data_IF_071896541746
#
_entry.id   IF_071896541746
#
_cell.length_a   1.000
_cell.length_b   1.000
_cell.length_c   1.000
_cell.angle_alpha   90.00
_cell.angle_beta   90.00
_cell.angle_gamma   90.00
#
_symmetry.space_group_name_H-M   'P 1'
#
loop_
_entity.id
_entity.type
_entity.pdbx_description
1 polymer ?
#
# COMPACT_ATOMS: atom_id res chain seq x y z
N UNK A 1 3.18 25.15 -12.37
CA UNK A 1 3.43 24.32 -11.73
C UNK A 1 2.33 22.60 -11.95
N UNK A 2 3.50 21.74 -11.52
CA UNK A 2 3.35 20.39 -11.87
C UNK A 2 2.39 19.96 -11.42
N UNK A 3 1.66 19.19 -11.79
CA UNK A 3 0.74 18.14 -11.61
C UNK A 3 0.48 16.82 -12.00
N UNK A 4 -0.33 15.73 -11.50
CA UNK A 4 -1.18 14.65 -12.30
C UNK A 4 -1.24 15.15 -13.54
N UNK A 5 -0.95 14.59 -14.53
CA UNK A 5 -1.22 15.18 -16.22
C UNK A 5 -0.67 16.33 -16.83
N UNK A 6 -0.16 16.68 -16.38
CA UNK A 6 1.35 17.98 -16.75
C UNK A 6 1.98 16.99 -17.25
N UNK A 7 2.72 17.82 -18.76
CA UNK A 7 3.53 17.62 -19.94
C UNK A 7 4.08 18.50 -20.12
N UNK A 8 5.69 18.15 -20.81
CA UNK A 8 6.37 19.15 -21.41
C UNK A 8 5.83 19.19 -22.99
N UNK A 9 6.10 20.83 -23.38
CA UNK A 9 5.62 20.70 -24.59
C UNK A 9 6.30 20.16 -25.97
N UNK A 10 5.12 18.96 -26.16
CA UNK A 10 5.42 17.64 -27.71
C UNK A 10 5.57 16.46 -26.50
N UNK A 11 5.36 16.36 -25.32
CA UNK A 11 5.29 15.21 -24.67
C UNK A 11 4.14 14.53 -24.42
N UNK A 12 2.72 15.02 -24.78
CA UNK A 12 1.58 14.48 -25.00
C UNK A 12 1.80 13.45 -25.81
N UNK A 13 0.95 12.25 -25.36
CA UNK A 13 1.17 11.17 -26.44
C UNK A 13 0.32 11.48 -27.78
N UNK A 14 0.75 10.86 -28.80
CA UNK A 14 -0.31 10.74 -29.81
C UNK A 14 -1.53 10.61 -29.13
N UNK A 15 -1.44 8.67 -29.05
CA UNK A 15 -2.48 7.87 -28.59
C UNK A 15 -2.49 7.77 -27.26
N UNK A 16 -3.16 8.73 -26.51
CA UNK A 16 -3.58 9.01 -24.83
C UNK A 16 -4.32 7.38 -24.72
N UNK A 17 -4.99 6.89 -25.20
CA UNK A 17 -5.35 5.57 -24.78
C UNK A 17 -4.76 4.62 -25.32
N UNK A 18 -3.67 4.23 -26.11
CA UNK A 18 -2.31 3.71 -25.70
C UNK A 18 -1.67 3.56 -24.73
N UNK A 19 -1.45 4.75 -24.39
CA UNK A 19 -0.66 5.32 -22.87
C UNK A 19 -1.06 5.08 -21.74
N UNK A 20 -2.46 4.83 -21.19
CA UNK A 20 -3.35 4.25 -20.70
C UNK A 20 -3.80 2.06 -20.14
N UNK A 21 -3.45 2.04 -21.55
CA UNK A 21 -3.74 0.44 -21.74
C UNK A 21 -3.12 -0.69 -20.37
N UNK A 22 -2.21 -0.37 -20.03
CA UNK A 22 -1.30 -1.16 -19.19
C UNK A 22 -1.36 -0.32 -17.69
N UNK A 23 -2.15 0.78 -17.32
CA UNK A 23 -2.01 1.65 -16.38
C UNK A 23 -3.53 1.65 -15.68
N UNK A 24 -4.24 1.27 -16.83
CA UNK A 24 -5.72 1.32 -16.28
C UNK A 24 -6.56 0.17 -15.89
N UNK A 25 -7.48 -0.51 -15.51
CA UNK A 25 -7.84 -1.63 -16.08
C UNK A 25 -9.32 -1.69 -16.82
N UNK A 26 -9.35 -2.87 -17.55
CA UNK A 26 -10.66 -2.57 -18.72
C UNK A 26 -11.93 -1.43 -18.08
N UNK A 27 -12.49 -2.23 -16.93
CA UNK A 27 -13.77 -1.67 -15.69
C UNK A 27 -13.40 -0.52 -15.74
N UNK A 28 -12.41 0.44 -16.01
CA UNK A 28 -12.02 1.63 -15.71
C UNK A 28 -13.07 2.73 -16.92
N UNK A 29 -13.90 3.92 -16.38
CA UNK A 29 -14.87 4.61 -16.77
C UNK A 29 -14.04 5.47 -18.42
N UNK A 30 -13.20 5.87 -17.92
CA UNK A 30 -12.20 6.70 -18.72
C UNK A 30 -10.41 6.17 -19.04
N UNK A 31 -10.98 5.88 -19.89
CA UNK A 31 -9.46 5.42 -20.65
C UNK A 31 -8.01 6.72 -21.33
N UNK A 32 -8.27 7.21 -20.79
CA UNK A 32 -7.96 8.79 -21.59
C UNK A 32 -7.59 9.33 -20.49
N UNK A 33 -7.77 9.52 -19.31
CA UNK A 33 -7.39 10.83 -18.30
C UNK A 33 -6.56 10.13 -17.07
N UNK A 34 -5.44 10.41 -16.55
CA UNK A 34 -5.54 10.52 -15.15
C UNK A 34 -6.66 10.23 -14.07
N UNK A 35 -6.59 8.99 -13.76
CA UNK A 35 -7.69 9.19 -12.33
C UNK A 35 -6.85 10.29 -10.80
N UNK A 36 -7.75 10.79 -10.47
CA UNK A 36 -6.95 11.96 -9.29
C UNK A 36 -7.75 11.42 -7.87
N UNK A 37 -7.69 11.71 -6.99
CA UNK A 37 -7.75 11.46 -5.72
C UNK A 37 -9.60 11.73 -5.35
N UNK A 38 -9.55 12.86 -5.68
CA UNK A 38 -11.12 13.57 -5.18
C UNK A 38 -12.36 12.61 -6.01
N UNK A 39 -13.23 12.57 -5.86
CA UNK A 39 -14.73 11.84 -6.27
C UNK A 39 -14.86 12.69 -7.48
N UNK A 40 -15.05 11.61 -8.02
CA UNK A 40 -15.61 11.91 -10.09
C UNK A 40 -14.11 12.38 -10.79
N UNK A 41 -12.78 12.67 -10.18
CA UNK A 41 -11.74 13.61 -10.38
C UNK A 41 -10.61 13.07 -11.59
N UNK A 42 -10.96 13.66 -12.78
CA UNK A 42 -10.13 13.27 -13.97
C UNK A 42 -9.10 13.87 -14.29
N UNK A 43 -7.51 14.00 -14.86
CA UNK A 43 -6.94 14.57 -15.10
C UNK A 43 -6.74 14.38 -16.64
N UNK A 44 -6.77 15.72 -17.71
CA UNK A 44 -6.82 15.60 -18.86
C UNK A 44 -4.94 15.38 -19.04
N UNK A 45 -4.12 15.36 -20.49
CA UNK A 45 -2.78 15.57 -20.47
C UNK A 45 -2.84 16.62 -20.26
N UNK A 46 -1.57 18.05 -19.82
CA UNK A 46 -2.13 19.08 -19.80
C UNK A 46 -0.59 19.98 -20.25
N UNK A 47 -0.10 19.96 -21.58
CA UNK A 47 0.92 20.91 -22.00
C UNK A 47 1.22 21.85 -21.43
N UNK A 48 2.67 22.51 -20.89
CA UNK A 48 2.77 23.37 -20.17
C UNK A 48 3.89 24.24 -21.05
N UNK A 49 4.19 25.25 -20.51
CA UNK A 49 5.76 26.11 -21.09
C UNK A 49 6.24 26.57 -19.59
N UNK A 50 7.52 26.40 -19.13
CA UNK A 50 7.58 26.64 -17.72
C UNK A 50 9.38 25.41 -17.73
N UNK A 51 9.56 25.42 -15.97
CA UNK A 51 10.49 24.46 -15.42
C UNK A 51 10.09 22.97 -16.19
N UNK A 52 10.63 22.08 -16.95
CA UNK A 52 9.51 21.15 -17.15
C UNK A 52 9.70 20.19 -16.65
N UNK A 53 8.77 19.29 -16.33
CA UNK A 53 9.00 17.54 -15.80
C UNK A 53 9.86 17.14 -16.01
N UNK A 54 10.35 17.05 -17.42
CA UNK A 54 11.68 16.56 -17.37
C UNK A 54 12.90 16.81 -16.06
N UNK A 55 13.08 18.13 -15.89
CA UNK A 55 13.93 18.71 -14.76
C UNK A 55 13.15 17.77 -13.42
N UNK A 56 12.05 17.94 -13.17
CA UNK A 56 11.81 17.13 -11.97
C UNK A 56 12.01 15.85 -12.15
N UNK A 57 11.58 15.22 -12.90
CA UNK A 57 11.92 13.92 -12.93
C UNK A 57 13.11 13.57 -12.72
N UNK A 58 14.23 14.43 -13.67
CA UNK A 58 15.82 14.33 -13.01
C UNK A 58 16.00 14.34 -11.34
N UNK A 59 15.54 15.20 -11.11
CA UNK A 59 16.13 15.81 -9.73
C UNK A 59 15.48 14.72 -8.92
N UNK A 60 13.90 13.80 -9.19
CA UNK A 60 13.61 13.28 -7.91
C UNK A 60 14.13 11.37 -8.51
N UNK A 61 14.72 11.44 -9.77
CA UNK A 61 16.05 10.48 -9.87
C UNK A 61 16.58 10.57 -8.96
N UNK A 62 17.33 11.31 -8.89
CA UNK A 62 19.02 12.07 -8.75
C UNK A 62 18.98 11.90 -6.93
N UNK A 63 17.57 12.42 -6.52
CA UNK A 63 17.59 12.36 -5.02
C UNK A 63 16.94 11.19 -4.28
N UNK A 64 16.63 10.00 -4.88
CA UNK A 64 16.15 8.95 -4.37
C UNK A 64 14.71 8.40 -4.79
N UNK A 65 13.75 9.24 -5.24
CA UNK A 65 12.50 8.92 -5.51
C UNK A 65 12.00 8.11 -6.66
N UNK A 66 12.72 8.45 -7.53
CA UNK A 66 12.06 8.18 -8.77
C UNK A 66 13.01 6.76 -9.68
N UNK A 67 13.58 5.57 -8.65
CA UNK A 67 14.73 4.62 -9.26
C UNK A 67 14.17 4.38 -10.19
N UNK A 68 13.13 4.26 -11.08
CA UNK A 68 12.26 3.04 -11.85
C UNK A 68 11.85 3.77 -12.92
N UNK A 69 11.89 4.80 -12.64
CA UNK A 69 11.10 5.97 -13.46
C UNK A 69 11.61 6.32 -14.77
N UNK A 70 10.77 6.49 -15.87
CA UNK A 70 11.29 7.02 -17.26
C UNK A 70 11.29 8.32 -16.91
N UNK A 71 12.56 9.53 -17.08
CA UNK A 71 12.34 10.52 -17.90
C UNK A 71 11.88 10.65 -19.17
N UNK A 72 10.61 11.17 -19.04
CA UNK A 72 9.34 11.13 -20.40
C UNK A 72 8.63 13.01 -20.26
N UNK A 73 9.00 13.61 -19.52
CA UNK A 73 8.60 14.52 -19.53
C UNK A 73 6.71 14.45 -19.64
N UNK A 74 6.31 13.20 -18.47
CA UNK A 74 5.11 13.09 -18.63
C UNK A 74 5.17 13.07 -16.75
N UNK A 75 4.05 14.35 -16.19
CA UNK A 75 3.67 13.44 -14.86
C UNK A 75 2.77 12.66 -14.46
N UNK A 76 3.18 11.54 -14.76
CA UNK A 76 1.92 10.47 -14.78
C UNK A 76 1.78 10.05 -13.46
N UNK A 77 1.09 8.70 -13.08
CA UNK A 77 1.15 8.19 -12.18
C UNK A 77 2.41 8.05 -10.78
N UNK A 78 3.73 7.56 -11.39
CA UNK A 78 4.88 7.38 -10.78
C UNK A 78 5.50 8.97 -10.63
N UNK A 79 5.48 9.37 -12.05
CA UNK A 79 6.12 11.00 -11.02
C UNK A 79 5.20 11.74 -9.81
N UNK A 80 3.77 11.64 -10.26
CA UNK A 80 3.00 12.52 -8.85
C UNK A 80 3.22 11.71 -7.45
N UNK A 81 3.51 9.61 -7.39
CA UNK A 81 3.69 9.58 -6.02
C UNK A 81 5.18 9.99 -5.51
N UNK A 82 6.27 10.46 -7.00
CA UNK A 82 7.60 10.40 -6.43
C UNK A 82 7.67 11.69 -5.54
N UNK A 83 7.11 12.69 -6.40
CA UNK A 83 6.53 14.11 -5.55
C UNK A 83 5.73 13.91 -4.76
N UNK A 84 4.73 13.45 -4.17
CA UNK A 84 4.38 13.00 -2.88
C UNK A 84 5.26 12.58 -1.77
N UNK A 85 6.07 11.40 -2.73
CA UNK A 85 7.14 10.75 -1.53
C UNK A 85 8.23 12.13 -1.32
N UNK A 86 8.48 13.25 -2.27
CA UNK A 86 9.34 13.84 -1.82
C UNK A 86 9.32 15.20 -0.78
N UNK A 87 7.85 15.62 -1.36
CA UNK A 87 6.98 16.27 0.03
C UNK A 87 7.04 15.51 1.59
N UNK A 88 6.84 13.50 1.78
CA UNK A 88 6.71 13.28 2.87
C UNK A 88 7.93 13.36 3.51
N UNK A 89 8.89 12.88 2.91
CA UNK A 89 10.38 12.68 3.50
C UNK A 89 11.20 14.21 3.65
N UNK A 90 10.46 15.56 3.12
CA UNK A 90 11.07 16.84 3.88
C UNK A 90 10.08 17.01 5.27
N UNK A 91 8.60 16.80 4.79
CA UNK A 91 7.74 17.17 6.23
C UNK A 91 8.44 16.35 7.44
N UNK A 92 8.75 14.94 7.15
CA UNK A 92 8.71 14.11 8.17
C UNK A 92 9.65 13.69 8.72
N UNK A 93 10.61 13.12 7.71
CA UNK A 93 12.12 12.67 7.82
C UNK A 93 13.25 14.08 8.18
N UNK A 94 13.13 15.61 7.89
CA UNK A 94 13.58 16.10 7.62
C UNK A 94 13.03 17.35 8.70
N UNK A 95 12.01 17.24 9.01
CA UNK A 95 11.03 17.89 9.83
C UNK A 95 10.70 19.54 9.96
N UNK A 96 10.55 19.33 8.26
CA UNK A 96 10.31 20.71 7.81
C UNK A 96 9.32 20.80 7.21
N UNK A 97 8.03 21.46 8.21
CA UNK A 97 7.07 21.96 7.93
C UNK A 97 6.93 22.70 6.84
N UNK A 98 7.70 23.41 6.23
CA UNK A 98 7.77 24.42 5.20
C UNK A 98 6.63 24.22 3.62
N UNK A 99 7.55 22.82 3.47
CA UNK A 99 6.87 21.99 2.25
C UNK A 99 5.29 21.68 1.89
N UNK A 100 4.96 21.82 3.59
CA UNK A 100 3.19 21.39 3.41
C UNK A 100 2.74 20.49 3.55
N UNK A 101 1.62 19.62 3.12
CA UNK A 101 0.90 18.28 3.09
C UNK A 101 1.84 17.61 1.75
N UNK A 102 1.47 16.57 1.73
CA UNK A 102 2.22 15.91 0.70
C UNK A 102 0.75 15.65 -0.37
N UNK A 103 0.75 16.82 -1.27
CA UNK A 103 -0.69 17.28 -2.35
C UNK A 103 -0.15 16.27 -3.77
N UNK A 104 0.82 16.30 -3.89
CA UNK A 104 1.55 15.64 -5.27
C UNK A 104 1.30 17.21 -6.39
N UNK A 105 1.54 18.28 -5.64
CA UNK A 105 1.44 19.82 -6.68
C UNK A 105 2.91 20.40 -6.57
N UNK A 106 3.73 20.17 -7.21
CA UNK A 106 5.13 20.68 -7.64
C UNK A 106 5.07 22.28 -7.71
N UNK A 107 4.63 22.95 -6.63
CA UNK A 107 4.46 24.19 -6.35
C UNK A 107 5.84 24.77 -6.50
N UNK A 108 6.02 26.62 -5.78
CA UNK A 108 6.74 26.76 -5.83
C UNK A 108 7.42 26.65 -4.02
N UNK A 109 6.88 25.86 -3.25
CA UNK A 109 7.52 25.59 -1.89
C UNK A 109 8.46 24.37 -2.21
N UNK A 110 7.43 23.30 -3.40
CA UNK A 110 8.56 22.15 -3.46
C UNK A 110 9.99 22.56 -4.24
N UNK A 111 9.88 23.43 -5.33
CA UNK A 111 10.64 24.32 -6.20
C UNK A 111 11.73 24.44 -5.23
N UNK A 112 11.59 25.33 -4.23
CA UNK A 112 12.33 26.11 -3.35
C UNK A 112 13.02 24.95 -2.59
N UNK A 113 12.83 23.44 -1.92
CA UNK A 113 13.24 22.30 -1.66
C UNK A 113 13.94 21.56 -2.36
N UNK A 114 13.77 21.61 -3.81
CA UNK A 114 14.50 21.05 -5.14
C UNK A 114 15.70 22.03 -5.06
N UNK A 115 15.65 23.05 -5.01
CA UNK A 115 16.86 24.22 -5.15
C UNK A 115 17.91 23.54 -4.13
N UNK A 116 17.01 23.80 -2.97
CA UNK A 116 18.03 23.96 -1.56
C UNK A 116 18.62 22.05 -1.55
N UNK A 117 18.13 20.97 -2.04
CA UNK A 117 18.81 19.79 -2.05
C UNK A 117 19.54 20.06 -3.19
N UNK A 118 19.53 20.02 -4.67
CA UNK A 118 20.30 20.44 -5.70
C UNK A 118 21.85 21.34 -5.16
N UNK A 119 21.47 22.06 -4.25
CA UNK A 119 22.55 22.77 -3.93
C UNK A 119 23.51 22.56 -2.47
N UNK A 120 22.83 21.34 -2.09
CA UNK A 120 23.50 20.89 -1.18
C UNK A 120 23.95 19.06 -1.23
N UNK A 121 24.10 19.15 -2.87
CA UNK A 121 24.14 17.67 -2.69
C UNK A 121 22.74 16.42 -2.10
N UNK A 122 21.79 17.04 -1.90
CA UNK A 122 21.26 16.22 -1.19
C UNK A 122 20.20 14.57 -1.86
N UNK A 123 20.77 13.67 -0.63
CA UNK A 123 19.73 12.65 -1.44
C UNK A 123 19.38 12.04 0.13
N UNK A 124 18.13 11.26 -0.68
CA UNK A 124 17.03 10.29 0.60
C UNK A 124 17.92 9.25 0.81
N UNK A 125 17.85 9.00 2.09
CA UNK A 125 17.98 7.43 2.57
C UNK A 125 17.69 6.08 1.87
N UNK A 126 16.30 6.38 1.15
CA UNK A 126 15.42 5.49 0.62
C UNK A 126 16.54 5.15 -0.83
N UNK A 127 17.03 6.22 -1.54
CA UNK A 127 17.70 5.31 -2.41
C UNK A 127 18.78 4.93 -2.55
N UNK A 128 19.23 4.82 -1.38
CA UNK A 128 20.74 4.22 -0.72
C UNK A 128 20.64 2.68 -0.56
N UNK A 129 19.22 2.31 -0.18
CA UNK A 129 19.02 1.15 0.13
C UNK A 129 18.71 -0.18 -0.61
N UNK A 130 18.76 -0.79 -0.64
CA UNK A 130 18.46 -1.87 -1.92
C UNK A 130 17.90 -3.80 -1.39
N UNK A 131 17.57 -4.43 -2.75
CA UNK A 131 17.98 -5.74 -1.85
C UNK A 131 19.30 -6.25 -1.45
N UNK A 132 20.30 -5.97 -2.52
CA UNK A 132 21.59 -6.27 -1.89
C UNK A 132 22.16 -5.37 -0.56
N UNK A 133 21.74 -3.80 -0.54
CA UNK A 133 22.11 -3.13 0.72
C UNK A 133 20.99 -3.33 1.73
N UNK A 134 20.00 -3.88 2.35
CA UNK A 134 18.74 -3.82 3.17
C UNK A 134 19.50 -3.16 4.23
N UNK A 135 18.38 -2.40 4.89
CA UNK A 135 18.81 -1.58 6.68
C UNK A 135 18.68 -2.97 7.20
N UNK A 136 19.29 -3.23 8.40
CA UNK A 136 19.47 -4.80 9.28
C UNK A 136 18.17 -5.05 9.86
N UNK A 137 16.85 -4.29 9.74
CA UNK A 137 15.91 -4.38 9.88
C UNK A 137 14.87 -5.41 8.82
N UNK A 138 15.48 -4.91 7.92
CA UNK A 138 14.29 -5.65 6.79
C UNK A 138 15.25 -7.31 6.70
N UNK A 139 16.58 -7.04 6.66
CA UNK A 139 16.81 -8.67 6.46
C UNK A 139 16.80 -9.42 8.21
N UNK A 140 16.60 -9.28 8.97
CA UNK A 140 15.48 -9.52 10.60
C UNK A 140 14.32 -9.84 9.89
N UNK A 141 13.57 -9.38 9.36
CA UNK A 141 11.74 -9.43 8.59
C UNK A 141 11.90 -10.48 7.97
N UNK A 142 13.09 -10.39 6.74
CA UNK A 142 13.47 -11.65 6.00
C UNK A 142 13.67 -13.26 6.40
N UNK A 143 14.46 -12.69 7.51
CA UNK A 143 14.77 -14.14 8.50
C UNK A 143 13.35 -14.45 9.01
N UNK A 144 12.93 -13.47 9.88
CA UNK A 144 10.99 -14.33 10.00
C UNK A 144 10.73 -14.41 9.44
N UNK A 145 10.58 -14.46 8.09
CA UNK A 145 9.30 -14.92 7.68
C UNK A 145 10.27 -16.34 7.11
N UNK A 146 10.99 -16.88 6.65
CA UNK A 146 12.00 -17.72 6.53
C UNK A 146 11.65 -19.08 7.64
N UNK A 147 11.67 -18.35 8.91
CA UNK A 147 11.43 -19.63 9.95
C UNK A 147 9.76 -19.60 10.08
N UNK A 148 8.50 -18.60 9.62
CA UNK A 148 7.58 -18.96 9.73
C UNK A 148 6.98 -19.81 8.73
N UNK A 149 8.02 -19.36 6.95
CA UNK A 149 7.91 -20.69 6.30
C UNK A 149 7.74 -22.17 6.29
N UNK A 150 10.13 -21.98 7.21
CA UNK A 150 9.83 -23.49 7.66
C UNK A 150 8.99 -24.10 8.78
N UNK A 151 8.88 -23.28 9.78
CA UNK A 151 7.82 -23.85 10.64
C UNK A 151 6.54 -24.27 10.01
N UNK A 152 5.63 -23.65 9.08
CA UNK A 152 4.18 -24.41 8.52
C UNK A 152 4.90 -25.70 7.35
N UNK A 153 5.85 -25.48 7.02
CA UNK A 153 6.52 -26.63 6.15
C UNK A 153 6.50 -28.24 7.09
N UNK A 154 6.92 -27.91 8.18
CA UNK A 154 7.25 -29.19 9.16
C UNK A 154 6.05 -29.67 9.83
N UNK A 155 5.30 -28.52 10.25
CA UNK A 155 4.30 -28.04 11.26
C UNK A 155 3.22 -27.83 10.18
N UNK A 156 2.67 -27.97 9.45
CA UNK A 156 1.38 -27.53 8.84
C UNK A 156 0.06 -27.67 9.40
N UNK A 157 -0.84 -26.41 9.63
CA UNK A 157 -2.02 -26.77 9.43
C UNK A 157 -3.14 -27.29 8.82
N UNK A 158 -3.85 -27.75 9.28
CA UNK A 158 -5.16 -28.38 8.82
C UNK A 158 -5.31 -27.53 7.88
N UNK A 159 -5.66 -25.79 7.64
CA UNK A 159 -6.20 -25.24 6.81
C UNK A 159 -5.22 -25.19 5.53
N UNK A 160 -3.84 -25.15 6.15
CA UNK A 160 -2.85 -24.87 5.23
C UNK A 160 -2.63 -26.38 4.17
N UNK A 161 -3.00 -27.57 4.77
CA UNK A 161 -3.15 -28.98 4.21
C UNK A 161 -4.09 -28.68 3.06
N UNK A 162 -5.24 -28.16 3.53
CA UNK A 162 -6.19 -27.98 2.40
C UNK A 162 -5.97 -26.81 1.42
N UNK A 163 -4.94 -25.69 1.70
CA UNK A 163 -4.66 -25.09 0.70
C UNK A 163 -3.71 -25.79 -0.61
N UNK A 164 -2.84 -26.59 0.23
CA UNK A 164 -1.99 -27.55 -0.83
C UNK A 164 -2.63 -28.49 -1.49
N UNK A 165 -3.84 -28.66 -0.64
CA UNK A 165 -4.72 -29.97 -1.66
C UNK A 165 -5.90 -28.82 -2.76
N UNK A 166 -5.60 -27.58 -2.91
CA UNK A 166 -6.75 -27.19 -3.57
C UNK A 166 -6.69 -26.96 -5.18
N UNK A 167 -7.41 -27.17 -6.01
CA UNK A 167 -6.88 -27.50 -7.11
C UNK A 167 -7.31 -26.57 -8.46
N UNK A 168 -8.45 -25.81 -7.86
CA UNK A 168 -8.68 -24.48 -8.65
C UNK A 168 -7.45 -23.19 -9.00
N UNK A 169 -7.49 -22.81 -9.83
CA UNK A 169 -6.78 -21.20 -9.94
C UNK A 169 -7.23 -20.64 -8.93
N UNK A 170 -5.93 -19.77 -8.12
CA UNK A 170 -5.75 -19.22 -7.18
C UNK A 170 -4.32 -18.21 -7.22
N UNK A 171 -4.62 -17.22 -6.68
CA UNK A 171 -3.23 -16.11 -6.32
C UNK A 171 -2.87 -16.91 -4.82
N UNK A 172 -3.31 -17.97 -4.10
CA UNK A 172 -2.79 -18.54 -2.47
C UNK A 172 -1.96 -19.47 -3.35
N UNK A 173 -0.92 -19.13 -2.25
CA UNK A 173 0.36 -20.05 -2.43
C UNK A 173 0.30 -21.10 -1.64
N UNK A 174 0.44 -22.73 -1.59
CA UNK A 174 0.70 -23.46 -0.86
C UNK A 174 2.67 -23.23 0.05
N UNK A 175 2.64 -23.67 1.09
CA UNK A 175 3.60 -23.48 1.78
C UNK A 175 4.74 -23.48 1.23
N UNK A 176 4.91 -24.54 0.05
CA UNK A 176 6.04 -25.08 -0.82
C UNK A 176 6.68 -24.24 -1.17
N UNK A 177 5.59 -23.08 -1.89
CA UNK A 177 5.68 -21.86 -3.04
C UNK A 177 5.76 -20.84 -2.79
N UNK A 178 6.23 -20.48 -1.03
CA UNK A 178 6.22 -19.36 -0.46
C UNK A 178 7.78 -19.17 -0.71
N UNK A 179 8.13 -17.42 -1.52
CA UNK A 179 8.52 -17.09 -2.04
C UNK A 179 8.97 -15.55 -1.27
N UNK A 180 10.37 -15.75 -0.41
CA UNK A 180 11.10 -14.35 0.69
C UNK A 180 12.03 -13.29 -0.16
N UNK A 181 12.42 -13.73 -1.57
CA UNK A 181 13.14 -12.79 -2.11
C UNK A 181 13.18 -11.34 -2.32
N UNK A 182 14.17 -10.83 -1.64
CA UNK A 182 14.49 -9.56 -1.15
C UNK A 182 14.47 -8.71 -2.01
N UNK A 183 14.52 -8.98 -3.91
CA UNK A 183 13.90 -8.11 -4.91
C UNK A 183 12.77 -7.90 -5.20
N UNK A 184 12.10 -8.77 -4.14
CA UNK A 184 10.22 -8.64 -4.77
C UNK A 184 9.81 -7.81 -3.96
N UNK A 185 8.69 -7.05 -3.70
CA UNK A 185 8.14 -6.04 -2.74
C UNK A 185 7.12 -6.92 -2.14
N UNK A 186 7.63 -6.94 -0.85
CA UNK A 186 6.54 -8.08 0.15
C UNK A 186 5.74 -7.00 1.44
N UNK A 187 4.32 -7.22 1.48
CA UNK A 187 3.50 -6.41 2.60
C UNK A 187 3.09 -7.76 3.45
N UNK A 188 3.32 -7.72 4.65
CA UNK A 188 3.47 -8.81 5.51
C UNK A 188 2.18 -7.96 6.19
N UNK A 189 1.35 -8.47 6.25
CA UNK A 189 -0.13 -8.49 7.30
C UNK A 189 -0.29 -9.40 8.33
N UNK A 190 -0.24 -8.59 9.76
CA UNK A 190 -0.15 -9.46 11.08
C UNK A 190 -1.37 -8.68 11.42
N UNK A 191 -2.44 -10.72 11.63
CA UNK A 191 -3.49 -11.05 12.42
C UNK A 191 -3.27 -10.78 13.83
N UNK A 192 -4.04 -9.74 14.61
CA UNK A 192 -3.89 -9.76 15.96
C UNK A 192 -5.60 -9.62 16.71
N UNK A 193 -5.19 -10.39 17.84
CA UNK A 193 -6.91 -10.46 18.03
C UNK A 193 -7.62 -10.60 17.27
N UNK A 194 -8.54 -11.52 16.67
CA UNK A 194 -9.35 -11.88 15.63
C UNK A 194 -10.53 -11.29 16.29
N UNK A 195 -11.37 -10.71 14.94
CA UNK A 195 -12.53 -9.53 15.60
C UNK A 195 -13.30 -10.23 16.59
N UNK A 196 -13.87 -9.38 17.65
CA UNK A 196 -14.10 -9.59 18.57
C UNK A 196 -16.07 -9.33 18.17
N UNK A 197 -16.88 -10.26 18.63
CA UNK A 197 -18.23 -9.84 18.47
C UNK A 197 -18.38 -8.40 18.81
N UNK A 198 -19.09 -7.64 17.65
CA UNK A 198 -19.51 -6.16 17.59
C UNK A 198 -18.29 -5.08 18.33
N UNK A 199 -17.17 -5.56 18.23
CA UNK A 199 -15.73 -4.35 18.35
C UNK A 199 -15.22 -5.16 16.92
N UNK A 200 -14.83 -3.51 15.95
CA UNK A 200 -13.33 -4.10 15.38
C UNK A 200 -12.57 -2.80 15.21
N UNK A 201 -11.24 -2.97 16.02
CA UNK A 201 -10.42 -2.30 16.13
C UNK A 201 -9.35 -2.03 14.96
N UNK A 202 -8.86 -1.15 14.50
CA UNK A 202 -7.41 -0.98 13.73
C UNK A 202 -6.23 -1.63 14.66
N UNK A 203 -6.12 -2.45 15.47
CA UNK A 203 -5.18 -3.39 15.63
C UNK A 203 -4.23 -4.32 15.29
N UNK A 204 -4.26 -4.00 14.03
CA UNK A 204 -3.21 -4.95 13.26
C UNK A 204 -2.17 -4.56 12.79
N UNK A 205 -1.16 -5.23 12.38
CA UNK A 205 -0.23 -4.33 12.21
C UNK A 205 0.56 -4.72 10.11
N UNK A 206 0.57 -4.02 9.33
CA UNK A 206 0.98 -4.01 8.14
C UNK A 206 2.61 -4.06 7.90
N UNK A 207 3.40 -4.55 7.63
CA UNK A 207 4.56 -4.04 7.23
C UNK A 207 5.64 -4.32 5.81
N UNK A 208 5.39 -2.78 5.04
CA UNK A 208 6.04 -3.45 3.70
C UNK A 208 7.58 -3.13 3.81
N UNK A 209 8.07 -4.39 3.45
CA UNK A 209 9.50 -4.76 2.78
C UNK A 209 9.95 -4.22 1.67
N UNK A 210 10.31 -3.10 1.37
CA UNK A 210 10.40 -2.51 -0.17
C UNK A 210 11.97 -1.83 -0.32
N UNK A 211 12.45 -2.25 -1.22
CA UNK A 211 13.36 -1.40 -1.39
C UNK A 211 14.62 -1.60 -0.57
N UNK A 212 15.10 -2.66 0.17
CA UNK A 212 15.89 -3.00 1.14
C UNK A 212 15.19 -2.14 2.46
N UNK A 213 14.26 -1.29 2.12
CA UNK A 213 13.52 -0.56 3.60
C UNK A 213 12.26 -1.28 4.14
N UNK A 214 12.22 -1.08 5.35
CA UNK A 214 10.89 -1.48 6.11
C UNK A 214 10.01 -0.33 6.78
N UNK A 215 8.79 -0.27 6.33
CA UNK A 215 7.63 0.33 6.94
C UNK A 215 6.57 0.06 7.71
N UNK A 216 5.95 0.66 8.73
CA UNK A 216 4.90 -0.39 9.12
C UNK A 216 3.27 0.99 9.33
N UNK A 217 2.66 0.34 9.07
CA UNK A 217 1.31 0.69 8.88
C UNK A 217 0.62 -0.10 10.29
N UNK A 218 -0.49 0.84 10.41
CA UNK A 218 -1.97 0.23 11.46
C UNK A 218 -3.25 0.29 10.69
N UNK A 219 -3.81 -1.21 10.93
CA UNK A 219 -4.90 -0.76 10.67
C UNK A 219 -5.91 -2.29 10.72
N UNK A 220 -6.49 -2.82 9.86
CA UNK A 220 -7.58 -4.15 9.98
C UNK A 220 -7.36 -5.36 8.99
N UNK A 221 -6.78 -6.67 9.12
CA UNK A 221 -6.83 -7.89 8.53
C UNK A 221 -8.55 -8.24 8.54
N UNK A 222 -9.37 -7.86 9.38
CA UNK A 222 -10.82 -8.80 9.43
C UNK A 222 -11.54 -7.55 8.63
N UNK A 223 -12.23 -8.82 8.01
CA UNK A 223 -12.85 -8.54 6.76
C UNK A 223 -14.41 -7.61 7.55
N UNK A 224 -14.89 -6.81 6.86
CA UNK A 224 -16.20 -6.35 6.59
C UNK A 224 -17.48 -6.94 7.13
N UNK A 225 -18.38 -5.99 7.78
CA UNK A 225 -19.34 -6.48 7.51
C UNK A 225 -19.95 -6.92 6.16
N UNK A 226 -20.47 -8.13 6.17
CA UNK A 226 -21.14 -9.31 5.32
C UNK A 226 -22.64 -9.27 5.08
N UNK A 227 -23.25 -9.17 4.35
CA UNK A 227 -24.41 -9.20 3.81
C UNK A 227 -24.72 -10.74 3.17
N UNK A 228 -23.72 -11.83 2.51
CA UNK A 228 -23.75 -12.88 2.55
C UNK A 228 -23.93 -13.97 3.38
N UNK A 229 -25.32 -14.82 2.99
CA UNK A 229 -25.62 -15.46 4.22
C UNK A 229 -24.65 -17.26 4.57
N UNK A 230 -23.70 -16.99 3.39
CA UNK A 230 -22.44 -18.00 4.27
C UNK A 230 -21.74 -17.12 4.98
N UNK A 231 -21.65 -15.57 5.44
CA UNK A 231 -20.92 -15.21 6.09
C UNK A 231 -20.23 -14.19 6.01
N UNK A 232 -18.92 -13.70 6.88
CA UNK A 232 -18.12 -12.83 6.34
C UNK A 232 -16.71 -13.77 5.78
N UNK A 233 -16.16 -13.38 4.47
CA UNK A 233 -15.00 -13.51 3.81
C UNK A 233 -13.97 -13.45 4.64
N UNK A 234 -13.25 -14.36 5.50
CA UNK A 234 -11.97 -13.68 5.91
C UNK A 234 -10.62 -14.70 5.08
N UNK A 235 -9.62 -13.50 4.72
CA UNK A 235 -8.37 -14.16 4.31
C UNK A 235 -7.88 -15.47 4.87
N UNK A 236 -7.50 -16.63 4.67
CA UNK A 236 -6.75 -17.42 4.93
C UNK A 236 -5.10 -17.09 5.32
N UNK A 237 -4.70 -17.28 6.29
CA UNK A 237 -2.77 -16.96 6.54
C UNK A 237 -2.17 -18.16 5.45
N UNK A 238 -1.12 -17.02 5.10
CA UNK A 238 -0.10 -17.27 4.41
C UNK A 238 0.55 -16.60 3.05
N UNK A 239 0.82 -17.17 1.95
CA UNK A 239 1.19 -16.17 1.26
C UNK A 239 0.90 -15.96 -0.05
N UNK A 240 -0.24 -14.83 -0.52
CA UNK A 240 -0.81 -14.51 -1.93
C UNK A 240 -0.11 -13.60 -2.73
N UNK A 241 -0.58 -13.86 -4.15
CA UNK A 241 0.39 -12.88 -4.97
C UNK A 241 -0.61 -11.91 -5.30
N UNK A 242 -0.46 -10.53 -5.08
CA UNK A 242 -1.24 -9.23 -5.42
C UNK A 242 -0.25 -8.63 -6.31
N UNK A 243 -1.26 -7.41 -6.93
CA UNK A 243 -0.67 -6.61 -8.06
C UNK A 243 -1.19 -5.25 -7.67
N UNK A 244 -0.58 -4.28 -7.82
CA UNK A 244 -1.32 -2.84 -7.74
C UNK A 244 -2.46 -2.78 -9.07
N UNK A 245 -3.35 -2.14 -8.80
CA UNK A 245 -4.76 -1.67 -8.90
C UNK A 245 -5.63 -0.64 -8.61
N UNK A 246 -6.95 -1.18 -8.85
CA UNK A 246 -7.88 0.02 -8.68
C UNK A 246 -8.99 -0.71 -7.91
N UNK A 247 -9.72 -0.17 -6.96
CA UNK A 247 -10.55 -0.57 -6.08
C UNK A 247 -11.72 0.50 -6.11
N UNK A 248 -13.11 0.16 -6.32
CA UNK A 248 -14.19 0.32 -6.51
C UNK A 248 -14.61 0.94 -8.13
N UNK A 249 -14.01 0.25 -8.54
CA UNK A 249 -14.49 -0.02 -10.61
C UNK A 249 -15.70 -0.08 -10.66
N UNK A 250 -16.53 -0.43 -9.52
CA UNK A 250 -18.12 -0.43 -9.94
C UNK A 250 -19.05 1.02 -9.38
N UNK A 251 -17.81 2.00 -8.54
CA UNK A 251 -18.00 3.26 -8.76
C UNK A 251 -17.25 3.82 -9.31
N UNK A 252 -17.50 4.32 -10.58
CA UNK A 252 -16.64 5.22 -11.21
C UNK A 252 -15.96 6.47 -10.45
N UNK A 253 -16.90 7.11 -9.81
CA UNK A 253 -16.75 8.54 -9.20
C UNK A 253 -15.30 7.94 -7.72
N UNK A 254 -15.91 6.88 -7.45
CA UNK A 254 -14.90 6.30 -6.06
C UNK A 254 -13.46 5.65 -6.52
N UNK A 255 -13.28 5.49 -7.92
CA UNK A 255 -12.20 4.94 -7.99
C UNK A 255 -10.54 5.29 -7.87
N UNK A 256 -10.28 4.36 -6.60
CA UNK A 256 -8.22 4.74 -6.46
C UNK A 256 -7.42 3.56 -6.15
N UNK A 257 -6.46 3.41 -6.38
CA UNK A 257 -5.60 2.78 -6.07
C UNK A 257 -5.23 1.87 -5.04
N UNK A 258 -5.56 0.20 -5.26
CA UNK A 258 -5.22 -0.70 -4.53
C UNK A 258 -4.64 -1.67 -4.48
N UNK A 259 -4.33 -2.69 -3.60
CA UNK A 259 -3.86 -4.02 -4.32
C UNK A 259 -4.67 -4.85 -4.57
N UNK A 260 -4.84 -5.53 -5.42
CA UNK A 260 -5.57 -6.55 -5.56
C UNK A 260 -5.19 -7.99 -5.59
N UNK A 261 -6.18 -9.17 -5.85
CA UNK A 261 -5.38 -10.51 -5.91
C UNK A 261 -4.91 -10.58 -7.65
N UNK A 262 -3.82 -11.10 -8.16
CA UNK A 262 -2.98 -10.46 -9.03
C UNK A 262 -3.94 -11.13 -9.93
N UNK A 263 -4.67 -12.40 -9.98
CA UNK A 263 -5.38 -12.86 -11.57
C UNK A 263 -6.41 -13.66 -10.83
N UNK A 264 -7.05 -14.85 -10.34
CA UNK A 264 -8.18 -15.94 -10.38
C UNK A 264 -8.66 -15.27 -9.07
N UNK A 265 -8.09 -14.61 -8.12
CA UNK A 265 -8.24 -14.55 -6.79
C UNK A 265 -7.73 -15.41 -5.40
N UNK A 266 -7.68 -15.08 -4.27
CA UNK A 266 -7.43 -15.55 -3.27
C UNK A 266 -8.25 -16.38 -2.43
N UNK A 267 -7.79 -17.45 -1.82
CA UNK A 267 -8.70 -18.43 -0.73
C UNK A 267 -8.64 -17.22 0.51
N UNK A 268 -10.56 -17.56 0.94
CA UNK A 268 -11.13 -17.77 1.79
C UNK A 268 -11.76 -18.56 2.54
N UNK A 269 -12.41 -18.45 4.02
CA UNK A 269 -13.05 -19.51 4.41
C UNK A 269 -14.21 -18.32 5.25
N UNK A 270 -15.31 -18.71 5.16
CA UNK A 270 -16.45 -17.69 5.59
C UNK A 270 -16.59 -17.82 7.65
N UNK A 271 -16.83 -17.10 8.18
CA UNK A 271 -17.51 -17.07 9.34
C UNK A 271 -18.69 -17.70 9.11
N UNK A 272 -19.11 -18.52 9.36
CA UNK A 272 -20.14 -19.73 9.61
C UNK A 272 -21.34 -19.43 10.49
N UNK A 273 -20.76 -18.75 11.34
CA UNK A 273 -21.86 -18.40 13.02
C UNK A 273 -22.23 -17.33 12.95
N UNK A 274 -21.31 -16.71 11.81
CA UNK A 274 -21.58 -14.79 11.88
C UNK A 274 -20.94 -14.60 13.20
N UNK A 275 -20.19 -14.76 14.04
CA UNK A 275 -19.74 -13.92 15.25
C UNK A 275 -18.66 -12.56 14.90
N UNK A 276 -18.06 -12.81 14.01
CA UNK A 276 -17.40 -12.03 13.00
C UNK A 276 -15.92 -12.45 13.44
N UNK A 277 -15.98 -13.54 14.00
CA UNK A 277 -14.58 -14.06 14.69
C UNK A 277 -13.94 -15.47 13.51
N UNK A 278 -12.77 -15.68 13.92
CA UNK A 278 -12.10 -16.35 12.72
C UNK A 278 -12.73 -17.89 13.62
N UNK A 279 -13.15 -18.87 13.73
CA UNK A 279 -12.86 -20.50 14.99
C UNK A 279 -12.50 -21.23 14.16
N UNK A 280 -12.02 -22.04 14.87
CA UNK A 280 -11.36 -23.21 14.66
C UNK A 280 -12.68 -23.98 13.69
N UNK A 281 -14.36 -24.25 13.79
CA UNK A 281 -14.90 -24.34 13.25
C UNK A 281 -15.46 -23.85 11.94
N UNK A 282 -14.21 -22.79 11.66
CA UNK A 282 -14.70 -21.72 10.30
C UNK A 282 -13.55 -22.30 9.53
N UNK A 283 -12.21 -22.35 10.33
CA UNK A 283 -11.38 -22.60 9.65
C UNK A 283 -11.24 -24.60 8.70
N UNK A 284 -12.17 -24.70 9.38
CA UNK A 284 -12.83 -26.40 8.87
C UNK A 284 -13.92 -26.41 7.52
N UNK A 285 -14.41 -24.62 7.41
CA UNK A 285 -15.50 -24.18 7.03
C UNK A 285 -15.19 -24.48 5.36
N UNK A 286 -15.31 -24.45 4.08
CA UNK A 286 -15.27 -24.59 3.07
C UNK A 286 -14.24 -23.62 2.50
N UNK A 287 -13.31 -23.67 1.45
CA UNK A 287 -12.14 -22.66 0.95
C UNK A 287 -13.25 -22.42 -0.28
N UNK A 288 -13.19 -20.67 -0.30
CA UNK A 288 -14.00 -20.30 -1.31
C UNK A 288 -12.03 -19.76 -2.25
N UNK A 289 -12.85 -19.22 -3.53
CA UNK A 289 -11.89 -18.95 -4.58
C UNK A 289 -12.34 -17.24 -4.47
N UNK A 290 -12.07 -16.25 -4.18
CA UNK A 290 -12.03 -14.80 -4.23
C UNK A 290 -11.49 -13.84 -4.64
N UNK A 291 -12.03 -12.79 -5.75
CA UNK A 291 -10.86 -12.69 -6.51
C UNK A 291 -11.43 -10.54 -6.17
N UNK A 292 -12.23 -10.10 -5.02
CA UNK A 292 -12.80 -9.12 -4.86
C UNK A 292 -11.26 -9.11 -3.47
N UNK A 293 -11.27 -9.96 -2.90
CA UNK A 293 -10.68 -9.35 -1.36
C UNK A 293 -9.05 -8.33 -1.82
N UNK A 294 -9.71 -7.26 -1.31
CA UNK A 294 -8.65 -6.28 -1.58
C UNK A 294 -7.95 -5.91 0.01
N UNK A 295 -6.54 -5.10 -0.29
CA UNK A 295 -6.24 -4.48 0.80
C UNK A 295 -6.36 -2.68 0.41
N UNK A 296 -6.97 -2.09 0.73
CA UNK A 296 -7.21 -0.77 0.78
C UNK A 296 -7.23 0.33 2.06
N UNK A 297 -8.28 1.31 1.44
CA UNK A 297 -8.11 2.53 2.47
C UNK A 297 -8.63 2.65 3.08
N UNK A 298 -8.71 2.76 4.65
CA UNK A 298 -9.76 2.37 5.90
C UNK A 298 -10.00 4.12 6.27
N UNK A 299 -9.78 5.09 5.39
CA UNK A 299 -10.30 6.44 6.28
C UNK A 299 -8.89 6.68 6.82
N UNK A 300 -9.40 7.60 7.84
CA UNK A 300 -8.65 8.16 9.03
C UNK A 300 -8.63 6.70 10.07
N UNK A 301 -8.85 5.35 10.15
CA UNK A 301 -9.05 4.05 10.84
C UNK A 301 -10.35 4.72 11.45
N UNK A 302 -11.86 5.36 10.65
CA UNK A 302 -12.90 4.94 11.49
C UNK A 302 -14.28 4.41 10.11
N UNK A 303 -13.63 4.38 9.13
CA UNK A 303 -14.69 4.08 7.99
C UNK A 303 -13.81 3.26 6.97
N UNK A 304 -14.87 3.00 5.75
CA UNK A 304 -14.28 2.72 4.69
C UNK A 304 -14.05 1.03 4.86
N UNK A 305 -14.72 0.62 5.69
CA UNK A 305 -14.75 -1.10 5.69
C UNK A 305 -15.35 -1.37 5.08
N UNK A 306 -14.83 -2.74 3.74
CA UNK A 306 -15.68 -3.81 2.99
C UNK A 306 -15.44 -4.97 3.25
N UNK A 307 -16.74 -5.76 2.83
CA UNK A 307 -17.10 -7.53 3.18
C UNK A 307 -15.13 -8.03 2.48
N UNK A 308 -14.47 -8.66 3.30
CA UNK A 308 -13.36 -9.48 3.24
C UNK A 308 -12.52 -8.66 2.96
N UNK A 309 -11.95 -7.34 2.52
CA UNK A 309 -10.98 -6.25 2.81
C UNK A 309 -10.40 -6.46 3.81
N UNK A 310 -8.86 -5.73 3.99
CA UNK A 310 -8.26 -5.33 4.81
C UNK A 310 -8.06 -3.87 4.12
N UNK A 311 -7.76 -3.61 5.51
CA UNK A 311 -8.04 -1.99 5.41
C UNK A 311 -6.78 -1.19 6.17
N UNK A 312 -5.94 -0.61 5.35
CA UNK A 312 -4.96 0.46 6.09
C UNK A 312 -5.53 1.77 6.69
N UNK A 313 -4.93 2.02 8.03
CA UNK A 313 -5.39 4.03 8.22
C UNK A 313 -4.84 5.11 7.60
N UNK A 314 -5.39 5.93 7.65
CA UNK A 314 -4.51 6.87 6.62
C UNK A 314 -3.72 7.86 8.05
N UNK A 315 -4.32 7.47 8.93
CA UNK A 315 -3.64 8.59 9.88
C UNK A 315 -2.20 8.62 10.44
N UNK A 316 -1.38 7.31 10.35
CA UNK A 316 -0.11 7.55 10.70
C UNK A 316 0.75 6.47 10.26
N UNK A 317 1.95 6.21 10.34
CA UNK A 317 2.70 4.93 10.02
C UNK A 317 3.94 5.80 10.46
N UNK A 318 4.65 4.25 10.83
CA UNK A 318 5.88 3.98 11.83
C UNK A 318 7.37 4.06 9.96
N UNK A 319 8.19 5.39 9.82
CA UNK A 319 8.59 5.45 8.76
C UNK A 319 9.59 4.40 9.04
N UNK A 320 10.74 4.59 7.89
CA UNK A 320 12.38 3.51 7.98
C UNK A 320 13.01 3.74 9.28
N UNK A 321 12.81 4.59 9.90
CA UNK A 321 13.68 4.66 11.41
C UNK A 321 13.31 4.23 12.23
N UNK A 322 12.19 3.66 12.19
CA UNK A 322 10.66 3.32 13.81
C UNK A 322 10.47 4.83 13.95
N UNK A 323 10.54 6.07 13.63
CA UNK A 323 9.49 7.30 13.81
C UNK A 323 8.62 6.91 13.47
N UNK A 324 7.70 7.37 14.47
CA UNK A 324 5.96 7.44 14.34
C UNK A 324 5.78 9.67 13.46
N UNK A 325 5.14 8.75 12.26
CA UNK A 325 4.75 10.04 11.37
C UNK A 325 3.39 9.94 11.73
N UNK A 326 3.00 11.31 11.85
CA UNK A 326 1.36 11.66 11.99
C UNK A 326 0.84 12.12 10.78
N UNK A 327 -0.19 12.28 9.93
CA UNK A 327 -0.97 12.38 9.06
C UNK A 327 -2.27 13.30 9.72
N UNK A 328 -2.73 13.44 10.71
CA UNK A 328 -3.92 13.06 11.16
C UNK A 328 -4.58 14.60 10.43
N UNK A 329 -3.78 15.61 10.29
CA UNK A 329 -3.94 16.80 9.85
C UNK A 329 -4.53 17.26 8.27
N UNK A 330 -3.62 16.19 7.83
CA UNK A 330 -4.47 15.97 6.00
C UNK A 330 -5.03 14.94 5.65
N UNK A 331 -4.68 13.51 6.47
CA UNK A 331 -5.79 12.51 6.04
C UNK A 331 -7.14 12.33 6.17
N UNK A 332 -7.42 12.38 5.16
CA UNK A 332 -9.10 12.37 5.02
C UNK A 332 -10.01 11.10 5.55
N UNK A 333 -11.30 11.66 6.24
CA UNK A 333 -12.09 10.61 7.09
C UNK A 333 -12.54 9.92 6.26
N UNK A 334 -13.44 10.17 4.86
CA UNK A 334 -14.25 9.79 3.90
C UNK A 334 -14.10 10.54 3.02
N UNK A 335 -15.16 9.71 1.96
CA UNK A 335 -14.55 9.90 0.49
C UNK A 335 -15.57 11.75 0.13
N UNK A 336 -15.84 11.77 0.77
CA UNK A 336 -16.15 13.09 0.97
C UNK A 336 -15.50 14.64 1.03
N UNK A 337 -14.24 14.12 1.87
CA UNK A 337 -13.08 15.45 2.35
C UNK A 337 -12.18 14.78 1.46
N UNK A 338 -12.22 13.42 0.69
CA UNK A 338 -10.76 12.98 -0.58
C UNK A 338 -10.74 14.02 -1.31
N UNK A 339 -9.03 14.55 -1.79
CA UNK A 339 -9.09 15.73 -2.73
C UNK A 339 -9.51 16.77 -2.41
N UNK A 340 -9.93 17.23 -1.60
CA UNK A 340 -10.44 18.54 -1.33
C UNK A 340 -9.70 19.34 -0.03
N UNK A 341 -9.89 20.66 0.01
CA UNK A 341 -8.93 21.12 1.18
C UNK A 341 -10.16 21.63 1.83
N UNK A 342 -9.87 20.81 3.22
CA UNK A 342 -10.50 21.50 4.31
C UNK A 342 -9.26 22.30 5.56
N UNK A 343 -10.18 23.59 5.45
CA UNK A 343 -9.09 24.48 6.54
C UNK A 343 -7.73 25.03 5.89
N UNK A 344 -7.74 24.87 4.54
CA UNK A 344 -6.44 25.12 3.19
C UNK A 344 -6.00 23.97 3.24
N UNK A 345 -6.05 23.33 4.19
CA UNK A 345 -5.46 21.87 3.52
C UNK A 345 -5.91 20.56 2.93
N UNK A 346 -4.69 20.32 1.57
CA UNK A 346 -5.45 19.07 1.30
C UNK A 346 -5.83 17.88 2.01
N UNK A 347 -6.70 17.29 1.87
CA UNK A 347 -7.03 15.73 2.43
C UNK A 347 -6.66 14.55 1.19
N UNK A 348 -5.45 14.16 1.51
CA UNK A 348 -4.93 13.22 1.04
C UNK A 348 -5.94 11.40 1.77
N UNK A 349 -5.18 10.27 1.20
CA UNK A 349 -5.36 9.48 2.39
C UNK A 349 -4.20 9.19 3.47
N UNK A 350 -3.92 9.85 3.24
CA UNK A 350 -2.70 9.93 4.56
C UNK A 350 -1.52 8.73 4.59
N UNK A 351 -1.11 8.06 5.52
CA UNK A 351 -0.08 7.06 5.61
C UNK A 351 -0.41 5.59 4.44
N UNK A 352 -1.67 5.78 3.92
CA UNK A 352 -2.21 5.01 2.89
C UNK A 352 -1.78 5.19 1.75
N UNK A 353 -1.53 6.49 1.26
CA UNK A 353 -1.11 7.15 -0.04
C UNK A 353 0.27 6.98 0.13
N UNK A 354 1.70 6.98 1.46
CA UNK A 354 2.65 6.78 1.27
C UNK A 354 2.99 5.51 0.94
N UNK A 355 2.17 4.05 1.29
CA UNK A 355 2.56 2.91 0.87
C UNK A 355 1.84 2.65 -0.41
N UNK A 356 1.00 3.36 -1.00
CA UNK A 356 0.83 3.48 -2.44
C UNK A 356 1.67 3.92 -3.44
N UNK A 357 2.74 5.12 -2.67
CA UNK A 357 3.29 5.88 -3.68
C UNK A 357 4.54 5.42 -3.95
N UNK A 358 5.09 4.47 -2.32
CA UNK A 358 6.80 3.78 -2.06
C UNK A 358 6.25 2.86 -2.98
N UNK A 359 5.08 1.99 -3.21
CA UNK A 359 4.83 0.56 -4.21
C UNK A 359 5.11 1.21 -5.33
N UNK A 360 4.30 2.54 -6.25
CA UNK A 360 4.38 3.01 -7.68
C UNK A 360 5.72 3.31 -7.79
N UNK A 361 6.75 4.00 -6.71
CA UNK A 361 7.86 4.56 -7.39
C UNK A 361 9.10 3.61 -7.70
N UNK A 362 8.69 2.83 -6.36
CA UNK A 362 9.40 1.39 -6.44
C UNK A 362 9.75 0.01 -6.63
N UNK A 363 8.54 -0.01 -7.30
CA UNK A 363 7.72 -1.13 -8.41
C UNK A 363 8.45 -1.01 -9.38
N UNK A 364 9.28 -2.12 -10.09
CA UNK A 364 9.80 -2.45 -11.63
C UNK A 364 8.55 -2.98 -12.28
N UNK A 365 8.66 -3.28 -13.65
CA UNK A 365 7.81 -3.57 -14.17
C UNK A 365 6.71 -4.57 -14.19
N UNK A 366 6.84 -5.39 -12.98
CA UNK A 366 5.96 -5.89 -12.54
C UNK A 366 4.34 -5.54 -12.08
N UNK A 367 4.74 -4.42 -11.41
CA UNK A 367 3.56 -3.97 -10.56
C UNK A 367 3.12 -5.04 -9.68
N UNK A 368 3.80 -6.40 -9.19
CA UNK A 368 3.23 -7.25 -8.36
C UNK A 368 4.15 -6.65 -6.83
N UNK A 369 3.08 -7.57 -5.81
CA UNK A 369 3.57 -7.65 -4.64
C UNK A 369 3.54 -9.01 -3.92
N UNK A 370 4.18 -9.47 -3.31
CA UNK A 370 3.73 -11.09 -2.09
C UNK A 370 3.14 -9.98 -0.82
N UNK A 371 1.64 -10.84 -0.93
CA UNK A 371 1.08 -10.59 0.52
C UNK A 371 1.23 -11.53 1.67
N UNK A 372 1.88 -11.31 2.25
CA UNK A 372 1.69 -12.44 3.25
C UNK A 372 0.93 -12.10 5.13
N UNK A 373 -0.19 -13.10 5.29
CA UNK A 373 -0.93 -12.93 6.25
C UNK A 373 -0.85 -14.43 7.27
N UNK A 374 0.16 -13.63 8.71
CA UNK A 374 0.73 -14.01 9.55
C UNK A 374 -0.40 -13.78 10.92
N UNK A 375 -0.26 -14.71 11.49
CA UNK A 375 -0.67 -14.60 13.54
C UNK A 375 0.64 -13.80 14.04
N UNK A 376 0.46 -12.72 15.20
CA UNK A 376 1.06 -12.09 15.95
C UNK A 376 1.86 -13.23 16.90
N UNK A 377 1.29 -14.67 17.16
CA UNK A 377 2.00 -15.60 17.71
C UNK A 377 3.02 -15.96 16.80
N UNK A 378 3.02 -15.93 15.38
CA UNK A 378 4.28 -16.39 14.82
C UNK A 378 5.37 -15.56 14.72
N UNK A 379 5.42 -14.21 15.21
CA UNK A 379 6.11 -13.16 15.56
C UNK A 379 7.48 -14.30 17.02
N UNK A 380 6.81 -14.70 17.64
CA UNK A 380 7.39 -15.45 18.44
C UNK A 380 8.21 -16.59 18.16
N UNK A 381 8.79 -17.21 16.91
CA UNK A 381 9.55 -17.78 15.90
C UNK A 381 10.83 -17.19 15.92
N UNK A 382 11.33 -15.88 16.00
CA UNK A 382 12.14 -14.90 16.14
C UNK A 382 12.42 -14.31 17.53
N UNK A 383 12.90 -14.72 18.74
CA UNK A 383 12.95 -14.23 19.90
C UNK A 383 13.24 -13.07 20.58
N UNK A 384 14.02 -12.35 19.45
CA UNK A 384 13.79 -11.12 19.10
C UNK A 384 12.82 -10.05 18.73
N UNK A 385 12.14 -10.79 18.31
CA UNK A 385 11.01 -10.18 17.75
C UNK A 385 9.72 -10.68 19.38
N UNK A 386 9.36 -11.12 19.59
CA UNK A 386 8.65 -11.65 20.53
C UNK A 386 7.28 -11.60 20.18
N UNK A 387 6.29 -12.09 21.03
CA UNK A 387 5.29 -12.26 20.83
C UNK A 387 4.23 -11.15 21.25
N UNK A 388 4.89 -10.12 21.38
CA UNK A 388 4.00 -9.14 21.74
C UNK A 388 4.78 -7.85 20.88
N UNK A 389 5.38 -8.15 19.84
CA UNK A 389 6.01 -7.05 18.39
C UNK A 389 5.10 -5.89 18.05
N UNK A 390 4.19 -6.59 17.60
CA UNK A 390 2.75 -6.01 16.51
C UNK A 390 1.89 -5.47 18.00
N UNK A 391 1.98 -5.52 19.27
CA UNK A 391 1.15 -5.09 20.25
C UNK A 391 2.60 -3.68 20.82
N UNK A 392 3.60 -4.22 20.50
CA UNK A 392 4.23 -2.94 20.31
C UNK A 392 4.09 -1.71 19.58
N UNK A 393 4.42 -2.41 18.13
CA UNK A 393 3.71 -1.55 16.97
C UNK A 393 2.70 -0.67 17.38
N UNK A 394 1.69 -1.22 17.62
CA UNK A 394 0.17 -0.57 18.06
C UNK A 394 0.17 0.32 19.15
N UNK A 395 1.08 0.43 19.92
CA UNK A 395 1.30 1.26 21.31
C UNK A 395 1.86 2.46 20.61
N UNK A 396 2.76 2.58 20.27
CA UNK A 396 3.51 3.57 19.46
C UNK A 396 2.29 4.41 18.93
N UNK A 397 1.76 3.71 17.84
CA UNK A 397 0.67 4.46 16.82
C UNK A 397 -0.67 4.76 17.68
N UNK A 398 -1.17 4.04 18.73
CA UNK A 398 -2.20 4.73 19.11
C UNK A 398 -2.27 5.90 20.18
N UNK A 399 -0.56 6.84 20.03
CA UNK A 399 -0.18 7.97 20.76
C UNK A 399 -0.62 8.59 19.54
N UNK A 400 -0.91 8.87 18.69
CA UNK A 400 -1.67 9.99 17.62
C UNK A 400 -3.00 10.30 18.29
#
# INVERSE_FOLDING_TARGET
MIELGTCDAGCVPVDTRAYFRDRHEPAMPRNGEFRGERVGEWHPFVAQGGDGVVQVQRFLQQAGFFPFGKIDGICGYRTASSIRLFQEYVRSVEADPTIGAPDGAFGPKSHGHMQRWQTGGRRAEWGDFSADRPQPQAVRWFQLLDRVRDHYRHHPTTLLQRIADYRGGTDTLPVAEWDFDPHRIHLVGIRRNEARPGRRDNDDVFVLLINGAVFRFYGTTDPGKSSNDAGAPFLVPGQHRYRFGWHKQSDGDKVYRALKPRSSGVLIVRDSDRDLALTQADLGGRLENNASINVHWGGRGVSNWSEGCQVICGRGYLNHRDQLVDCSSFAATTYATLGTKVAGVYQSKGAYSVLVDLVTAFSGSEHALDYTLIYEADLALDPGFGSDAAARINAIMNTL
#
